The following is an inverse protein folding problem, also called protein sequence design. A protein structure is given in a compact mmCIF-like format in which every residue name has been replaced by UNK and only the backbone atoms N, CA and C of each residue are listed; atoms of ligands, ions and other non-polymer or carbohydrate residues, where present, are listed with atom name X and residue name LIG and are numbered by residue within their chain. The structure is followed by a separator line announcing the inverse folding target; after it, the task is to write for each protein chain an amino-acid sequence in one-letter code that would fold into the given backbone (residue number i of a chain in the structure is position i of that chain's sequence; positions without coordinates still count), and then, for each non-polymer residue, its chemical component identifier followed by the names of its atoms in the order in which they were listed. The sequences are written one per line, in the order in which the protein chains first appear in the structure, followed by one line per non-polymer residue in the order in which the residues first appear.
data_IF_298545961063
#
_entry.id   IF_298545961063
#
_cell.length_a   1.000
_cell.length_b   1.000
_cell.length_c   1.000
_cell.angle_alpha   90.00
_cell.angle_beta   90.00
_cell.angle_gamma   90.00
#
_symmetry.space_group_name_H-M   'P 1'
#
loop_
_entity.id
_entity.type
_entity.pdbx_description
1 polymer ?
#
# COMPACT_ATOMS: atom_id res chain seq x y z
N UNK A 1 19.01 4.38 -20.58
CA UNK A 1 17.58 3.83 -21.01
C UNK A 1 16.43 4.21 -20.51
N UNK A 2 16.44 5.12 -20.28
CA UNK A 2 15.60 6.20 -20.01
C UNK A 2 14.23 5.64 -19.08
N UNK A 3 14.48 4.33 -18.21
CA UNK A 3 13.36 3.82 -17.12
C UNK A 3 13.86 4.41 -16.10
N UNK A 4 12.52 4.81 -14.91
CA UNK A 4 12.79 5.20 -14.02
C UNK A 4 12.65 4.07 -12.95
N UNK A 5 13.64 3.87 -12.34
CA UNK A 5 13.70 2.44 -11.26
C UNK A 5 12.91 2.20 -10.00
N UNK A 6 12.17 1.48 -9.40
CA UNK A 6 11.19 1.65 -8.20
C UNK A 6 11.91 0.38 -7.80
N UNK A 7 12.05 -0.31 -6.61
CA UNK A 7 12.60 -1.64 -5.51
C UNK A 7 11.74 -1.60 -4.53
N UNK A 8 11.31 -2.31 -4.50
CA UNK A 8 10.71 -2.85 -3.51
C UNK A 8 11.86 -4.22 -2.63
N UNK A 9 12.69 -3.53 -1.64
CA UNK A 9 13.62 -4.64 -1.65
C UNK A 9 13.16 -5.29 0.07
N UNK A 10 11.96 -4.77 0.88
CA UNK A 10 11.93 -4.90 2.21
C UNK A 10 12.54 -4.06 3.24
N UNK A 11 12.85 -4.46 4.39
CA UNK A 11 13.75 -3.90 5.26
C UNK A 11 15.21 -3.64 4.97
N UNK A 12 15.62 -2.45 4.77
CA UNK A 12 16.95 -2.02 4.39
C UNK A 12 17.61 -0.60 5.33
N UNK A 13 18.66 -1.30 6.04
CA UNK A 13 19.33 -0.31 6.72
C UNK A 13 19.68 1.11 5.92
N UNK A 14 20.15 1.66 6.46
CA UNK A 14 20.33 3.50 6.08
C UNK A 14 21.56 3.15 4.50
N UNK A 15 22.85 2.25 4.58
CA UNK A 15 23.77 2.18 3.56
C UNK A 15 23.00 1.31 2.74
N UNK A 16 22.63 0.29 2.66
CA UNK A 16 21.66 0.17 1.38
C UNK A 16 20.61 0.67 0.79
N UNK A 17 19.95 1.02 1.66
CA UNK A 17 18.71 2.55 0.99
C UNK A 17 20.02 3.48 0.63
N UNK A 18 20.89 3.78 0.75
CA UNK A 18 21.81 4.94 -0.06
C UNK A 18 22.70 4.16 -1.33
N UNK A 19 23.10 2.72 -1.18
CA UNK A 19 23.10 2.32 -2.28
C UNK A 19 22.29 2.19 -3.32
N UNK A 20 20.92 1.88 -3.17
CA UNK A 20 19.80 1.52 -4.04
C UNK A 20 19.63 3.26 -4.72
N UNK A 21 19.39 4.27 -3.55
CA UNK A 21 19.23 5.46 -4.25
C UNK A 21 20.08 5.63 -5.59
N UNK A 22 21.58 5.13 -5.66
CA UNK A 22 22.15 5.43 -6.83
C UNK A 22 21.27 5.17 -8.65
N UNK A 23 20.58 4.17 -8.27
CA UNK A 23 20.05 3.71 -9.32
C UNK A 23 18.34 3.48 -9.50
N UNK A 24 17.96 4.37 -8.23
CA UNK A 24 16.16 4.00 -8.40
C UNK A 24 16.21 5.51 -8.36
N UNK A 25 14.90 5.58 -8.66
CA UNK A 25 13.97 6.79 -8.41
C UNK A 25 12.95 7.17 -7.22
N UNK A 26 12.80 5.93 -6.85
CA UNK A 26 11.76 6.09 -5.80
C UNK A 26 12.09 4.38 -4.91
N UNK A 27 11.36 4.21 -3.87
CA UNK A 27 11.76 2.92 -3.05
C UNK A 27 10.30 2.10 -2.55
N UNK A 28 10.23 1.25 -2.51
CA UNK A 28 8.75 1.04 -1.59
C UNK A 28 9.12 0.28 -0.18
N UNK A 29 8.56 0.39 0.57
CA UNK A 29 8.11 -0.28 1.80
C UNK A 29 6.73 -0.56 2.30
N UNK A 30 6.02 -1.42 2.13
CA UNK A 30 4.50 -1.37 2.95
C UNK A 30 4.68 -1.72 4.24
N UNK A 31 4.60 -0.62 5.00
CA UNK A 31 4.13 -0.63 6.80
C UNK A 31 3.40 -1.75 7.10
N UNK A 32 2.55 -2.00 6.08
CA UNK A 32 1.26 -2.94 6.62
C UNK A 32 0.16 -2.83 7.60
N UNK A 33 0.81 -2.18 9.05
CA UNK A 33 0.71 -2.04 10.31
C UNK A 33 1.85 -1.59 10.83
N UNK A 34 1.49 -0.30 12.18
CA UNK A 34 1.78 -0.12 13.08
C UNK A 34 1.73 -1.11 14.49
N UNK A 35 0.85 -1.76 14.51
CA UNK A 35 0.57 -2.50 15.24
C UNK A 35 1.38 -3.91 15.80
N UNK A 36 2.17 -3.42 16.98
CA UNK A 36 2.82 -4.42 17.58
C UNK A 36 2.22 -5.72 17.93
N UNK A 37 1.02 -6.05 17.96
CA UNK A 37 0.48 -6.96 18.35
C UNK A 37 0.09 -8.12 17.40
N UNK A 38 -0.02 -7.89 15.73
CA UNK A 38 -0.15 -8.39 14.88
C UNK A 38 1.15 -9.33 14.56
N UNK A 39 2.15 -9.35 15.29
CA UNK A 39 3.66 -9.81 15.51
C UNK A 39 3.22 -10.48 16.69
N UNK A 40 2.61 -10.30 17.58
CA UNK A 40 2.58 -11.98 18.43
C UNK A 40 2.23 -13.16 18.03
N UNK A 41 1.89 -14.53 19.22
CA UNK A 41 1.69 -15.49 19.00
C UNK A 41 0.53 -15.69 18.48
N UNK A 42 0.40 -16.46 17.65
CA UNK A 42 -0.95 -16.28 16.65
C UNK A 42 -1.36 -15.52 15.68
N UNK A 43 -1.11 -14.38 15.72
CA UNK A 43 -1.01 -12.92 14.60
C UNK A 43 -0.33 -13.55 13.12
N UNK A 44 -0.71 -12.40 12.38
CA UNK A 44 -0.36 -13.19 10.86
C UNK A 44 1.38 -12.48 11.02
N UNK A 45 1.85 -11.65 11.82
CA UNK A 45 3.28 -11.43 11.42
C UNK A 45 4.37 -12.26 12.62
N UNK A 46 3.52 -13.43 13.00
CA UNK A 46 4.43 -14.04 14.09
C UNK A 46 5.92 -14.53 13.64
N UNK A 47 5.98 -15.13 12.41
CA UNK A 47 7.54 -15.52 12.15
C UNK A 47 7.51 -14.58 11.07
N UNK A 48 7.03 -13.47 10.83
CA UNK A 48 8.07 -12.65 9.89
C UNK A 48 8.48 -11.19 10.37
N UNK A 49 9.67 -11.66 10.92
CA UNK A 49 10.45 -10.46 11.49
C UNK A 49 10.84 -9.07 10.80
N UNK A 50 10.75 -9.23 8.78
CA UNK A 50 10.65 -8.31 8.39
C UNK A 50 9.21 -7.48 8.29
N UNK A 51 8.21 -8.29 8.84
CA UNK A 51 7.15 -7.33 9.18
C UNK A 51 6.73 -6.86 10.22
N UNK A 52 7.94 -6.45 11.28
CA UNK A 52 7.93 -5.89 12.83
C UNK A 52 7.84 -4.50 12.34
N UNK A 53 6.86 -3.57 12.88
CA UNK A 53 5.97 -2.10 12.54
C UNK A 53 7.62 -1.25 13.06
N UNK A 54 8.06 -1.48 13.90
CA UNK A 54 9.09 -0.96 14.23
C UNK A 54 10.98 -0.62 12.87
N UNK A 55 10.48 -1.62 12.72
CA UNK A 55 11.59 -2.32 11.74
C UNK A 55 11.57 -1.47 10.01
N UNK A 56 9.87 -1.54 9.73
CA UNK A 56 9.39 -0.74 8.45
C UNK A 56 9.61 0.54 8.66
N UNK A 57 8.48 1.24 9.97
CA UNK A 57 8.84 2.66 10.17
C UNK A 57 9.94 3.48 10.25
N UNK A 58 10.98 2.66 10.55
CA UNK A 58 12.70 2.69 10.79
C UNK A 58 13.63 3.38 9.07
N UNK A 59 12.70 2.03 7.78
CA UNK A 59 12.97 2.32 7.02
C UNK A 59 12.58 3.52 6.46
N UNK A 60 11.32 4.24 6.57
CA UNK A 60 10.39 5.13 6.00
C UNK A 60 11.11 6.29 6.75
N UNK A 61 11.08 6.15 8.05
CA UNK A 61 12.48 7.46 8.30
C UNK A 61 14.13 7.79 8.03
N UNK A 62 14.87 6.40 7.65
CA UNK A 62 15.87 6.63 7.07
C UNK A 62 15.62 7.22 6.04
N UNK A 63 14.72 6.20 4.76
CA UNK A 63 14.59 7.32 3.57
C UNK A 63 14.15 8.97 3.55
N UNK A 64 13.51 9.06 4.43
CA UNK A 64 13.03 10.95 4.81
C UNK A 64 14.53 10.91 5.09
N UNK A 65 15.27 10.81 5.93
CA UNK A 65 16.75 11.48 6.32
C UNK A 65 17.59 12.03 4.89
N UNK A 66 17.46 10.31 3.96
CA UNK A 66 18.06 10.30 2.25
C UNK A 66 17.84 11.31 2.03
N UNK A 67 16.80 11.73 2.08
CA UNK A 67 15.63 12.36 0.81
C UNK A 67 15.66 11.63 -0.67
N UNK A 68 15.07 9.92 0.02
CA UNK A 68 14.35 8.88 -1.02
C UNK A 68 12.84 9.23 -1.35
N UNK A 69 12.22 9.44 -2.25
CA UNK A 69 11.04 8.92 -2.55
C UNK A 69 10.76 7.75 -2.13
N UNK A 70 9.51 7.34 -1.00
CA UNK A 70 8.77 6.26 -0.54
C UNK A 70 7.88 5.97 -1.24
N UNK A 71 7.23 5.12 -1.60
CA UNK A 71 5.79 4.22 -1.48
C UNK A 71 5.71 3.82 -0.06
N UNK A 72 4.43 3.75 0.49
CA UNK A 72 4.21 3.02 1.80
C UNK A 72 2.71 2.72 1.56
N UNK A 73 1.92 1.69 2.99
CA UNK A 73 0.83 1.31 2.76
C UNK A 73 0.65 0.48 3.56
N UNK A 74 -0.75 0.48 3.85
CA UNK A 74 -1.72 -0.75 4.62
C UNK A 74 -1.98 -2.12 3.98
N UNK A 75 -1.94 -3.26 4.75
CA UNK A 75 -2.83 -4.39 4.53
C UNK A 75 -3.93 -4.54 5.44
N UNK A 76 -5.13 -4.41 4.96
CA UNK A 76 -6.40 -4.47 5.81
C UNK A 76 -7.06 -5.68 5.59
N UNK A 77 -7.89 -6.15 6.57
CA UNK A 77 -8.31 -7.80 6.90
C UNK A 77 -7.09 -8.62 7.48
N UNK A 78 -5.83 -8.63 7.85
CA UNK A 78 -5.21 -9.41 8.69
C UNK A 78 -5.59 -9.40 10.39
N UNK A 79 -6.57 -8.91 10.96
CA UNK A 79 -6.83 -8.88 12.29
C UNK A 79 -6.87 -7.33 12.87
N UNK A 80 -6.20 -6.72 12.40
CA UNK A 80 -6.28 -6.06 12.89
C UNK A 80 -7.62 -4.86 13.65
N UNK A 81 -7.27 -4.08 14.19
CA UNK A 81 -8.75 -3.04 14.60
C UNK A 81 -9.11 -1.52 13.90
N UNK A 82 -9.92 -1.04 13.97
CA UNK A 82 -10.12 0.02 13.51
C UNK A 82 -9.21 1.05 13.96
N UNK A 83 -8.80 1.67 15.09
CA UNK A 83 -8.33 1.86 16.11
C UNK A 83 -6.53 2.19 15.59
N UNK A 84 -6.41 0.61 15.11
CA UNK A 84 -5.20 -0.06 14.84
C UNK A 84 -4.72 0.58 13.07
N UNK A 85 -5.83 0.69 12.10
CA UNK A 85 -5.74 1.27 10.87
C UNK A 85 -5.57 2.69 10.98
N UNK A 86 -6.24 3.53 11.86
CA UNK A 86 -6.02 4.96 11.85
C UNK A 86 -4.77 5.21 12.92
N UNK A 87 -4.28 4.72 13.63
CA UNK A 87 -2.69 4.74 14.23
C UNK A 87 -1.69 4.67 12.65
N UNK A 88 -2.11 3.57 11.92
CA UNK A 88 -0.54 3.36 11.45
C UNK A 88 -1.33 4.26 9.74
N UNK A 89 -2.26 5.10 10.13
CA UNK A 89 -2.33 5.83 8.46
C UNK A 89 -2.02 7.55 10.15
N UNK A 90 -1.91 7.80 10.75
CA UNK A 90 -1.37 8.91 11.62
C UNK A 90 0.03 8.63 11.60
N UNK A 91 0.75 7.61 11.76
CA UNK A 91 2.13 7.26 11.57
C UNK A 91 2.90 7.32 10.17
N UNK A 92 1.99 7.35 9.29
CA UNK A 92 2.70 7.51 8.15
C UNK A 92 2.27 8.89 7.89
N UNK A 93 1.07 9.80 8.09
CA UNK A 93 1.41 11.21 7.90
C UNK A 93 2.24 11.84 8.82
N UNK A 94 2.79 11.49 10.10
CA UNK A 94 3.92 12.27 10.99
C UNK A 94 5.26 12.14 10.07
N UNK A 95 5.32 10.90 9.47
CA UNK A 95 6.14 10.53 8.80
C UNK A 95 6.93 11.61 7.74
N UNK A 96 5.33 11.95 7.03
CA UNK A 96 5.28 12.44 5.84
C UNK A 96 5.51 13.95 5.94
N UNK A 97 5.04 14.33 7.34
CA UNK A 97 4.96 15.65 8.00
C UNK A 97 6.43 16.31 8.28
N UNK A 98 6.87 15.46 8.34
CA UNK A 98 8.49 15.45 8.95
C UNK A 98 9.71 15.48 7.88
N UNK A 99 9.12 14.71 6.92
CA UNK A 99 10.67 14.50 5.78
C UNK A 99 9.75 14.60 4.17
N UNK A 100 8.64 14.45 4.53
CA UNK A 100 8.11 15.06 2.63
C UNK A 100 8.69 14.28 1.53
N UNK A 101 9.01 13.32 2.22
CA UNK A 101 9.57 11.98 1.52
C UNK A 101 8.33 10.38 1.25
N UNK A 102 7.29 10.84 1.38
CA UNK A 102 6.46 9.80 1.17
C UNK A 102 5.69 10.26 -0.44
N UNK A 103 5.41 9.69 -1.47
CA UNK A 103 5.07 9.80 -2.16
C UNK A 103 3.88 9.46 -2.66
N UNK A 104 3.41 8.21 -1.88
CA UNK A 104 2.06 7.47 -2.13
C UNK A 104 1.77 6.58 -1.31
N UNK A 105 0.94 6.51 -0.87
CA UNK A 105 -0.14 5.12 0.75
C UNK A 105 -1.17 4.32 -0.30
N UNK A 106 -0.62 3.46 -0.53
CA UNK A 106 -1.29 2.33 -1.25
C UNK A 106 -1.96 1.52 0.18
N UNK A 107 -3.90 1.71 0.26
CA UNK A 107 -4.52 0.91 0.41
C UNK A 107 -4.58 -0.33 -0.10
N UNK A 108 -4.41 -1.31 0.57
CA UNK A 108 -4.30 -3.25 0.08
C UNK A 108 -5.31 -3.83 0.76
N UNK A 109 -6.18 -4.74 0.26
CA UNK A 109 -7.20 -5.09 1.09
C UNK A 109 -6.35 -6.84 1.07
N UNK A 110 -6.82 -7.76 1.99
CA UNK A 110 -5.90 -8.81 2.44
C UNK A 110 -7.15 -9.82 1.21
N UNK A 111 -6.29 -10.79 0.66
CA UNK A 111 -6.50 -12.25 -0.19
C UNK A 111 -6.15 -13.12 0.14
N UNK A 112 -7.16 -13.53 0.57
CA UNK A 112 -6.37 -15.02 1.31
C UNK A 112 -5.73 -16.18 0.23
N UNK A 113 -5.14 -16.72 1.04
CA UNK A 113 -4.25 -17.71 -0.24
C UNK A 113 -4.06 -19.03 0.33
N UNK A 114 -4.27 -20.15 -0.36
CA UNK A 114 -4.13 -21.23 0.20
C UNK A 114 -2.85 -22.22 1.19
N UNK A 115 -2.12 -21.80 0.25
CA UNK A 115 -0.74 -22.56 1.02
C UNK A 115 0.13 -21.48 2.00
N UNK A 116 -1.21 -20.62 2.65
CA UNK A 116 -0.21 -19.87 3.76
C UNK A 116 -1.45 -20.01 5.02
N UNK A 117 -1.00 -19.71 6.16
CA UNK A 117 -1.40 -19.84 7.55
C UNK A 117 -2.60 -19.48 7.56
N UNK A 118 -2.89 -18.21 6.66
CA UNK A 118 -3.74 -17.34 6.77
C UNK A 118 -5.26 -16.88 6.07
N UNK A 119 -5.39 -18.06 5.44
CA UNK A 119 -5.81 -19.23 4.70
C UNK A 119 -7.40 -19.55 4.60
N UNK A 120 -7.60 -19.24 5.86
CA UNK A 120 -9.11 -19.04 6.91
C UNK A 120 -9.29 -17.60 7.02
N UNK A 121 -8.17 -16.64 7.29
CA UNK A 121 -8.60 -15.27 7.42
C UNK A 121 -9.63 -14.80 6.10
N UNK A 122 -10.95 -14.17 6.64
CA UNK A 122 -11.33 -13.63 5.44
C UNK A 122 -11.22 -11.98 4.86
N UNK A 123 -11.47 -11.65 3.91
CA UNK A 123 -10.99 -10.58 3.50
C UNK A 123 -11.85 -9.50 4.29
N UNK A 124 -11.24 -7.94 3.92
CA UNK A 124 -11.77 -7.35 4.98
C UNK A 124 -13.18 -7.31 3.70
N UNK A 125 -14.43 -6.72 4.91
CA UNK A 125 -15.45 -5.88 4.18
C UNK A 125 -15.39 -5.50 3.09
N UNK A 126 -16.20 -4.92 2.31
CA UNK A 126 -15.85 -3.71 1.16
C UNK A 126 -16.44 -2.36 1.72
N UNK A 127 -17.37 -2.39 2.83
CA UNK A 127 -18.05 -1.17 3.70
C UNK A 127 -16.41 -0.72 4.55
N UNK A 128 -15.79 -1.89 5.30
CA UNK A 128 -14.72 -1.78 6.12
C UNK A 128 -13.78 -1.05 5.28
N UNK A 129 -13.70 -2.03 3.78
CA UNK A 129 -12.32 -1.41 3.34
C UNK A 129 -12.43 0.08 2.79
N UNK A 130 -13.85 0.29 1.97
CA UNK A 130 -13.88 1.61 1.91
C UNK A 130 -13.77 2.73 3.10
N UNK A 131 -14.38 2.59 3.92
CA UNK A 131 -14.24 3.32 5.38
C UNK A 131 -12.64 3.82 5.43
N UNK A 132 -11.72 2.57 5.36
CA UNK A 132 -10.45 2.64 5.26
C UNK A 132 -9.51 3.89 4.74
N UNK A 133 -10.39 3.83 3.15
CA UNK A 133 -9.69 4.12 2.05
C UNK A 133 -10.01 5.68 2.80
N UNK A 134 -11.17 6.18 2.49
CA UNK A 134 -11.66 7.53 3.09
C UNK A 134 -11.30 8.24 4.20
N UNK A 135 -10.97 6.96 5.23
CA UNK A 135 -10.13 7.34 6.51
C UNK A 135 -8.36 8.02 5.79
N UNK A 136 -7.85 7.27 5.01
CA UNK A 136 -6.45 7.67 4.55
C UNK A 136 -7.00 8.69 4.05
N UNK A 137 -8.01 9.25 3.24
CA UNK A 137 -8.09 10.82 2.38
C UNK A 137 -8.32 11.85 3.25
N UNK A 138 -9.26 11.22 4.04
CA UNK A 138 -9.46 12.87 5.45
C UNK A 138 -8.11 12.95 6.37
N UNK A 139 -7.37 11.80 6.87
CA UNK A 139 -6.15 11.80 7.49
C UNK A 139 -5.11 12.73 6.70
N UNK A 140 -4.86 12.15 5.16
CA UNK A 140 -3.92 13.04 4.53
C UNK A 140 -4.39 13.13 3.02
N UNK A 141 -5.49 14.53 3.10
CA UNK A 141 -5.91 15.02 2.08
C UNK A 141 -4.94 15.28 0.96
N UNK A 142 -4.03 15.73 1.03
CA UNK A 142 -3.50 15.86 -0.26
C UNK A 142 -2.12 14.98 -0.44
N UNK A 143 -2.38 13.47 0.00
CA UNK A 143 -1.66 12.49 -0.29
C UNK A 143 -2.68 11.65 -1.30
N UNK A 144 -1.07 11.42 -2.58
CA UNK A 144 -1.44 10.08 -3.46
C UNK A 144 -1.91 8.62 -2.61
N UNK A 145 -2.89 8.57 -3.17
CA UNK A 145 -3.90 7.30 -2.29
C UNK A 145 -4.05 6.40 -3.21
N UNK A 146 -3.63 5.33 -3.19
CA UNK A 146 -3.22 4.30 -4.81
C UNK A 146 -4.63 2.84 -3.84
N UNK A 147 -5.09 2.61 -4.74
CA UNK A 147 -5.70 0.80 -4.73
C UNK A 147 -5.61 0.53 -5.41
N UNK A 148 -4.96 -0.87 -5.43
CA UNK A 148 -4.87 -1.90 -6.61
C UNK A 148 -6.21 -2.58 -7.06
N UNK A 149 -6.91 -1.98 -8.42
CA UNK A 149 -7.70 -2.68 -8.81
C UNK A 149 -8.46 -4.28 -8.96
N UNK A 150 -7.59 -4.74 -9.52
CA UNK A 150 -7.79 -6.19 -9.22
C UNK A 150 -8.00 -6.90 -8.09
N UNK A 151 -7.67 -6.16 -7.05
CA UNK A 151 -7.58 -7.36 -5.34
C UNK A 151 -9.34 -6.94 -5.25
N UNK A 152 -10.32 -6.04 -5.61
CA UNK A 152 -11.54 -5.77 -5.56
C UNK A 152 -12.49 -5.38 -6.60
N UNK A 153 -12.10 -6.34 -7.90
CA UNK A 153 -12.81 -6.31 -9.25
C UNK A 153 -14.21 -6.01 -9.66
N UNK A 154 -15.26 -6.30 -8.37
CA UNK A 154 -16.38 -5.94 -8.06
C UNK A 154 -16.59 -4.59 -7.38
N UNK A 155 -15.88 -4.05 -6.70
CA UNK A 155 -16.38 -2.83 -6.01
C UNK A 155 -15.22 -1.97 -6.53
N UNK A 156 -14.06 -2.06 -6.95
CA UNK A 156 -12.90 -0.60 -7.19
C UNK A 156 -13.17 0.49 -7.63
N UNK A 157 -14.65 0.63 -9.02
CA UNK A 157 -14.97 1.50 -9.29
C UNK A 157 -15.59 3.12 -7.99
N UNK A 158 -16.02 2.25 -6.68
CA UNK A 158 -16.96 3.30 -5.53
C UNK A 158 -15.29 3.65 -4.66
N UNK A 159 -14.12 3.10 -5.10
CA UNK A 159 -13.12 3.60 -4.59
C UNK A 159 -12.61 5.09 -4.74
N UNK A 160 -13.05 5.32 -6.00
CA UNK A 160 -12.64 7.26 -6.56
C UNK A 160 -13.72 8.02 -5.56
N UNK A 161 -14.81 7.59 -5.31
CA UNK A 161 -15.87 8.48 -4.40
C UNK A 161 -15.06 8.12 -2.87
N UNK A 162 -14.27 7.41 -2.21
CA UNK A 162 -13.65 7.58 -1.06
C UNK A 162 -12.65 7.85 -1.21
N UNK A 163 -12.05 8.74 -2.28
CA UNK A 163 -11.04 9.55 -2.59
C UNK A 163 -9.90 9.26 -2.87
N UNK A 164 -9.58 8.12 -3.91
CA UNK A 164 -8.34 7.51 -4.02
C UNK A 164 -8.08 8.40 -5.31
N UNK A 165 -6.73 8.44 -5.98
CA UNK A 165 -6.51 9.21 -6.93
C UNK A 165 -5.24 8.95 -7.87
N UNK A 166 -5.10 7.11 -7.29
CA UNK A 166 -4.09 6.68 -8.15
C UNK A 166 -4.81 5.16 -8.09
N UNK A 167 -4.30 4.35 -9.52
CA UNK A 167 -4.63 2.93 -9.61
C UNK A 167 -3.53 2.00 -9.63
N UNK A 168 -2.54 2.60 -8.96
CA UNK A 168 -0.99 1.97 -9.47
C UNK A 168 -0.66 1.49 -10.75
N UNK A 169 0.27 0.30 -10.58
CA UNK A 169 0.86 -0.12 -11.79
C UNK A 169 0.18 -0.86 -12.01
N UNK A 170 -0.51 -0.82 -13.90
CA UNK A 170 -1.81 -2.12 -13.64
C UNK A 170 -0.76 -2.54 -15.22
N UNK A 171 -0.76 -3.63 -15.55
CA UNK A 171 0.12 -4.21 -16.46
C UNK A 171 -0.88 -5.11 -17.36
N UNK A 172 -0.82 -4.53 -18.52
CA UNK A 172 -1.79 -4.89 -19.88
C UNK A 172 -0.73 -6.46 -20.38
N UNK A 173 0.35 -6.95 -19.56
CA UNK A 173 1.23 -7.84 -20.09
C UNK A 173 1.62 -8.98 -19.46
N UNK A 174 1.61 -8.42 -18.63
CA UNK A 174 1.71 -9.54 -16.69
C UNK A 174 0.93 -9.87 -15.86
N UNK A 175 0.98 -10.72 -15.53
CA UNK A 175 0.18 -11.54 -14.16
C UNK A 175 0.69 -10.87 -13.13
N UNK A 176 -0.60 -10.44 -11.93
CA UNK A 176 0.42 -10.01 -10.89
C UNK A 176 0.87 -10.88 -10.36
N UNK A 177 2.23 -10.90 -10.11
CA UNK A 177 2.87 -12.44 -9.37
C UNK A 177 2.63 -12.73 -8.15
N UNK A 178 2.18 -11.59 -7.42
CA UNK A 178 2.28 -11.71 -6.17
C UNK A 178 0.23 -11.84 -5.76
N UNK A 179 -0.05 -11.82 -6.25
CA UNK A 179 -1.81 -12.26 -6.76
C UNK A 179 -1.94 -12.78 -8.01
N UNK A 180 -1.70 -13.91 -8.51
CA UNK A 180 -2.01 -14.52 -9.33
C UNK A 180 -3.00 -14.93 -9.75
N UNK A 181 -4.20 -14.89 -8.96
CA UNK A 181 -5.41 -15.46 -9.08
C UNK A 181 -6.60 -13.93 -8.85
N UNK A 182 -5.86 -13.01 -9.16
CA UNK A 182 -6.25 -11.85 -9.32
C UNK A 182 -5.48 -10.86 -10.53
N UNK A 183 -6.44 -11.13 -11.92
CA UNK A 183 -6.03 -10.47 -13.30
C UNK A 183 -6.18 -9.40 -13.20
N UNK A 184 -5.50 -8.28 -13.77
CA UNK A 184 -5.62 -6.75 -13.78
C UNK A 184 -7.34 -6.44 -14.65
N UNK A 185 -7.84 -5.98 -14.56
CA UNK A 185 -8.67 -5.08 -15.33
C UNK A 185 -7.90 -4.39 -16.63
N UNK A 186 -9.15 -4.33 -17.73
CA UNK A 186 -8.51 -3.96 -18.77
C UNK A 186 -8.59 -2.29 -18.26
N UNK A 187 -7.35 -1.20 -19.17
CA UNK A 187 -6.70 -0.25 -18.53
C UNK A 187 -7.76 0.69 -19.44
N UNK A 188 -8.89 -0.09 -20.41
CA UNK A 188 -9.67 1.23 -21.40
C UNK A 188 -11.29 0.86 -20.44
N UNK A 189 -11.86 -0.24 -19.25
CA UNK A 189 -12.32 0.06 -18.63
C UNK A 189 -11.89 0.54 -17.18
N UNK A 190 -10.96 0.52 -16.67
CA UNK A 190 -10.18 1.37 -15.99
C UNK A 190 -10.73 2.95 -16.26
N UNK A 191 -10.02 3.36 -17.12
CA UNK A 191 -10.31 4.91 -18.02
C UNK A 191 -11.64 5.06 -17.71
N UNK A 192 -12.69 4.50 -18.45
CA UNK A 192 -13.95 4.41 -18.58
C UNK A 192 -15.09 5.10 -16.98
N UNK A 193 -14.84 4.12 -16.01
CA UNK A 193 -14.50 4.30 -14.98
C UNK A 193 -14.46 5.36 -14.43
N UNK A 194 -13.33 5.88 -14.02
CA UNK A 194 -12.77 7.12 -14.06
C UNK A 194 -13.06 8.16 -14.28
N UNK A 195 -13.06 8.41 -15.95
CA UNK A 195 -13.80 9.49 -16.54
C UNK A 195 -15.72 9.38 -16.17
N UNK A 196 -16.60 8.56 -15.82
CA UNK A 196 -17.88 8.41 -15.56
C UNK A 196 -17.84 8.66 -14.09
N UNK A 197 -16.50 8.61 -12.89
CA UNK A 197 -16.68 9.71 -11.89
C UNK A 197 -16.64 10.78 -11.99
N UNK A 198 -15.99 11.79 -13.18
CA UNK A 198 -15.81 13.11 -13.39
C UNK A 198 -14.24 13.28 -13.45
N UNK A 199 -13.37 12.01 -13.41
CA UNK A 199 -11.97 12.53 -13.16
C UNK A 199 -11.36 12.13 -14.78
N UNK A 200 -10.38 12.43 -15.04
CA UNK A 200 -9.23 12.54 -16.54
C UNK A 200 -8.86 11.26 -15.72
N UNK A 201 -8.84 9.99 -16.70
CA UNK A 201 -7.78 9.36 -16.58
C UNK A 201 -6.23 9.86 -17.09
N UNK A 202 -4.83 9.84 -16.78
CA UNK A 202 -4.10 10.04 -17.22
C UNK A 202 -2.88 8.79 -16.39
N UNK A 203 -2.16 8.21 -17.94
CA UNK A 203 -1.00 7.01 -17.18
C UNK A 203 0.38 7.96 -17.64
#
# INVERSE_FOLDING_TARGET
TGMLPHTNAGTLNSDELSLLKKSNVSLGCMLETSSERLTGKNMPHEFAPSKNPRARIRVLENAGKLKIPITTGLLIGIGETLEEIVDSLIVIREINQKYGNIQEVIMQNHVPKDNTKMKSFLPPTHDLFLLTVSLARIIMPHMNIQVPPNLSPNHYPTYIEAGINDWGGISPLTIDFVNPESPWPDIKEVKQVTNMAGYNFRG
#
